data_IF_200608936966
#
_entry.id   IF_200608936966
#
_cell.length_a   1.000
_cell.length_b   1.000
_cell.length_c   1.000
_cell.angle_alpha   90.00
_cell.angle_beta   90.00
_cell.angle_gamma   90.00
#
_symmetry.space_group_name_H-M   'P 1'
#
loop_
_entity.id
_entity.type
_entity.pdbx_description
1 polymer ?
#
# COMPACT_ATOMS: atom_id res chain seq x y z
N UNK A 1 -32.80 -5.84 2.04
CA UNK A 1 -31.99 -5.92 2.51
C UNK A 1 -30.22 -6.54 2.37
N UNK A 2 -30.42 -7.49 1.17
CA UNK A 2 -29.64 -8.51 0.78
C UNK A 2 -28.42 -6.99 -0.07
N UNK A 3 -28.98 -6.13 -0.84
CA UNK A 3 -28.14 -5.04 -1.44
C UNK A 3 -27.18 -4.95 -0.46
N UNK A 4 -27.87 -4.12 0.58
CA UNK A 4 -26.99 -3.34 1.97
C UNK A 4 -25.79 -4.07 2.27
N UNK A 5 -26.90 -5.39 2.92
CA UNK A 5 -25.47 -6.08 3.47
C UNK A 5 -24.10 -6.69 2.51
N UNK A 6 -24.26 -6.68 1.51
CA UNK A 6 -23.47 -7.07 0.19
C UNK A 6 -22.57 -6.03 -0.16
N UNK A 7 -22.87 -5.00 -0.21
CA UNK A 7 -22.29 -3.42 -0.41
C UNK A 7 -21.46 -3.34 0.93
N UNK A 8 -21.85 -3.55 2.22
CA UNK A 8 -20.98 -3.41 3.24
C UNK A 8 -19.88 -4.40 3.64
N UNK A 9 -19.71 -5.71 3.48
CA UNK A 9 -19.28 -6.62 2.65
C UNK A 9 -18.51 -6.38 2.07
N UNK A 10 -18.50 -5.79 0.57
CA UNK A 10 -17.44 -5.60 -0.06
C UNK A 10 -16.84 -4.45 0.10
N UNK A 11 -17.22 -3.88 0.99
CA UNK A 11 -16.50 -2.45 1.36
C UNK A 11 -15.37 -2.63 2.58
N UNK A 12 -16.01 -3.52 3.57
CA UNK A 12 -14.65 -4.36 4.83
C UNK A 12 -14.08 -5.20 4.17
N UNK A 13 -13.96 -5.98 2.93
CA UNK A 13 -13.03 -6.79 2.24
C UNK A 13 -12.24 -5.69 1.85
N UNK A 14 -12.49 -4.86 0.78
CA UNK A 14 -11.27 -3.65 0.43
C UNK A 14 -10.49 -3.17 1.54
N UNK A 15 -11.12 -2.66 2.40
CA UNK A 15 -10.96 -2.22 3.42
C UNK A 15 -9.50 -2.85 4.29
N UNK A 16 -10.24 -4.22 4.25
CA UNK A 16 -9.01 -4.83 4.70
C UNK A 16 -7.80 -5.18 4.32
N UNK A 17 -8.02 -5.35 2.46
CA UNK A 17 -6.95 -5.37 1.60
C UNK A 17 -6.11 -4.14 1.50
N UNK A 18 -6.53 -3.19 1.56
CA UNK A 18 -5.80 -1.60 2.41
C UNK A 18 -5.05 -1.61 3.70
N UNK A 19 -5.72 -2.30 4.59
CA UNK A 19 -5.16 -2.87 5.46
C UNK A 19 -3.63 -3.96 5.75
N UNK A 20 -4.15 -5.14 4.97
CA UNK A 20 -2.99 -5.74 4.67
C UNK A 20 -1.47 -5.65 4.00
N UNK A 21 -2.46 -4.48 2.87
CA UNK A 21 -0.91 -3.89 2.32
C UNK A 21 0.25 -2.86 2.57
N UNK A 22 -0.67 -1.98 4.34
CA UNK A 22 0.29 -1.53 5.22
C UNK A 22 0.65 -2.45 5.85
N UNK A 23 0.38 -3.26 6.36
CA UNK A 23 1.27 -4.27 7.07
C UNK A 23 2.04 -5.02 6.43
N UNK A 24 2.03 -5.77 5.21
CA UNK A 24 3.28 -5.71 4.32
C UNK A 24 4.16 -4.97 4.27
N UNK A 25 3.96 -4.00 4.33
CA UNK A 25 4.76 -2.47 3.54
C UNK A 25 5.22 -1.99 5.21
N UNK A 26 5.13 -2.28 6.22
CA UNK A 26 5.52 -1.86 7.40
C UNK A 26 6.28 -3.10 8.08
N UNK A 27 6.03 -4.37 7.77
CA UNK A 27 6.97 -6.01 7.56
C UNK A 27 8.08 -5.75 6.84
N UNK A 28 7.96 -4.91 5.60
CA UNK A 28 9.37 -5.04 5.00
C UNK A 28 10.19 -3.55 5.33
N UNK A 29 9.73 -2.83 5.91
CA UNK A 29 10.21 -1.48 6.48
C UNK A 29 11.19 -1.85 8.05
N UNK A 30 10.88 -3.02 8.52
CA UNK A 30 11.53 -3.43 9.83
C UNK A 30 12.34 -4.19 9.34
N UNK A 31 12.03 -4.95 8.70
CA UNK A 31 12.31 -6.68 8.46
C UNK A 31 13.80 -6.08 7.14
N UNK A 32 13.70 -5.31 6.23
CA UNK A 32 14.92 -5.54 5.59
C UNK A 32 15.86 -4.31 5.88
N UNK A 33 16.05 -3.58 7.11
CA UNK A 33 16.90 -2.64 7.67
C UNK A 33 17.75 -3.98 8.58
N UNK A 34 16.76 -4.94 8.72
CA UNK A 34 17.64 -5.86 10.05
C UNK A 34 18.27 -6.83 9.05
N UNK A 35 17.72 -7.11 8.45
CA UNK A 35 18.32 -8.27 6.96
C UNK A 35 19.45 -7.90 6.80
N UNK A 36 19.65 -6.53 6.53
CA UNK A 36 20.73 -5.26 5.75
C UNK A 36 22.25 -5.61 6.92
N UNK A 37 21.53 -5.40 8.17
CA UNK A 37 22.49 -5.05 9.42
C UNK A 37 23.28 -6.47 9.38
N UNK A 38 22.46 -7.62 9.47
CA UNK A 38 22.82 -9.01 9.72
C UNK A 38 23.98 -9.34 8.40
N UNK A 39 23.59 -8.57 7.25
CA UNK A 39 24.73 -8.82 6.16
C UNK A 39 25.94 -8.57 6.30
N UNK A 40 25.75 -7.12 6.86
CA UNK A 40 27.30 -5.82 7.08
C UNK A 40 26.79 -4.84 6.13
N UNK A 41 25.68 -4.87 5.40
CA UNK A 41 25.07 -3.62 5.00
C UNK A 41 24.58 -2.49 5.17
N UNK A 42 25.05 -1.60 4.98
CA UNK A 42 23.91 -0.22 5.27
C UNK A 42 22.42 -0.21 4.68
N UNK A 43 21.35 0.18 5.38
CA UNK A 43 21.00 0.98 4.12
C UNK A 43 20.61 2.48 3.91
N UNK A 44 20.66 2.64 2.04
CA UNK A 44 21.19 3.95 1.09
C UNK A 44 19.97 4.43 2.11
N UNK A 45 19.66 6.04 1.96
CA UNK A 45 18.95 7.04 2.22
C UNK A 45 18.03 6.30 0.55
N UNK A 46 18.10 6.15 0.03
CA UNK A 46 17.57 5.70 -1.13
C UNK A 46 16.30 4.67 -0.58
N UNK A 47 16.87 3.32 0.03
CA UNK A 47 16.10 2.79 0.66
C UNK A 47 15.32 3.11 1.83
N UNK A 48 15.74 3.80 2.54
CA UNK A 48 15.02 4.43 3.69
C UNK A 48 13.39 5.08 2.69
N UNK A 49 13.78 5.92 1.62
CA UNK A 49 12.81 6.85 0.75
C UNK A 49 11.84 5.91 0.75
N UNK A 50 12.63 5.11 -0.09
CA UNK A 50 11.53 3.33 -0.79
C UNK A 50 10.52 3.17 0.30
N UNK A 51 10.71 2.77 1.52
CA UNK A 51 9.94 1.91 2.33
C UNK A 51 9.45 2.79 3.34
N UNK A 52 9.68 4.14 3.45
CA UNK A 52 8.89 4.97 3.68
C UNK A 52 7.55 5.54 3.01
N UNK A 53 8.06 5.55 1.52
CA UNK A 53 6.97 6.01 0.84
C UNK A 53 6.00 4.78 0.68
N UNK A 54 6.23 3.31 0.02
CA UNK A 54 5.78 1.84 0.37
C UNK A 54 4.51 2.01 1.56
N UNK A 55 5.09 2.72 2.24
CA UNK A 55 4.33 2.96 3.83
C UNK A 55 3.12 3.71 3.85
N UNK A 56 3.88 4.61 2.94
CA UNK A 56 2.70 5.99 3.57
C UNK A 56 1.37 5.92 2.07
N UNK A 57 2.47 5.59 0.88
CA UNK A 57 1.23 5.46 -0.33
C UNK A 57 -0.36 4.64 -0.04
N UNK A 58 0.52 3.47 0.39
CA UNK A 58 -1.36 2.81 0.47
C UNK A 58 -2.39 3.78 1.73
N UNK A 59 -1.80 3.98 2.76
CA UNK A 59 -2.63 5.17 3.73
C UNK A 59 -3.12 6.32 2.75
N UNK A 60 -2.48 7.06 2.20
CA UNK A 60 -2.80 8.53 1.30
C UNK A 60 -3.80 7.85 0.36
N UNK A 61 -3.90 7.39 -0.50
CA UNK A 61 -4.62 6.60 -1.66
C UNK A 61 -5.71 6.20 -1.17
N UNK A 62 -6.27 5.09 0.00
CA UNK A 62 -7.31 4.96 0.81
C UNK A 62 -7.86 6.14 1.28
N UNK A 63 -7.31 7.28 1.98
CA UNK A 63 -7.38 8.44 2.69
C UNK A 63 -8.30 8.98 1.20
N UNK A 64 -7.84 9.70 0.50
CA UNK A 64 -8.13 9.97 -1.02
C UNK A 64 -9.71 9.52 -1.47
N UNK A 65 -9.56 8.07 -1.45
CA UNK A 65 -10.67 6.83 -1.83
C UNK A 65 -11.84 7.65 -1.02
N UNK A 66 -11.81 7.57 0.08
CA UNK A 66 -12.26 8.06 0.92
C UNK A 66 -13.40 9.20 0.81
N UNK A 67 -12.14 10.41 0.83
CA UNK A 67 -12.56 11.23 0.61
C UNK A 67 -13.33 11.85 -0.30
N UNK A 68 -13.18 11.19 -1.93
CA UNK A 68 -13.91 11.31 -3.15
C UNK A 68 -14.78 10.95 -2.47
N UNK A 69 -15.16 9.35 -1.78
CA UNK A 69 -16.43 8.31 -2.02
C UNK A 69 -17.16 9.17 -0.65
N UNK A 70 -17.21 9.81 -0.30
CA UNK A 70 -17.76 10.75 0.91
C UNK A 70 -19.48 11.08 0.58
N UNK A 71 -19.10 11.94 -0.89
CA UNK A 71 -20.88 12.14 -1.26
C UNK A 71 -21.16 11.43 -2.40
N UNK A 72 -20.79 10.20 -2.48
CA UNK A 72 -21.24 9.18 -3.59
C UNK A 72 -22.13 8.13 -3.38
N UNK A 73 -23.14 7.58 -4.20
CA UNK A 73 -23.86 6.47 -3.88
C UNK A 73 -22.86 4.97 -3.11
N UNK A 74 -23.69 4.23 -2.73
CA UNK A 74 -22.73 2.96 -2.51
C UNK A 74 -21.92 2.41 -3.35
N UNK A 75 -22.57 2.34 -4.47
CA UNK A 75 -21.73 1.55 -5.11
C UNK A 75 -20.53 2.32 -6.18
N UNK A 76 -20.92 3.45 -6.20
CA UNK A 76 -19.68 4.03 -6.71
C UNK A 76 -18.40 4.48 -5.68
N UNK A 77 -18.83 4.38 -4.46
CA UNK A 77 -17.61 4.59 -3.33
C UNK A 77 -17.19 2.98 -3.79
N UNK A 78 -17.43 1.74 -3.85
CA UNK A 78 -16.56 0.46 -4.03
C UNK A 78 -16.00 0.71 -5.06
N UNK A 79 -16.21 1.29 -6.02
CA UNK A 79 -15.85 1.45 -7.70
C UNK A 79 -14.07 2.29 -7.37
N UNK A 80 -14.79 3.44 -6.61
CA UNK A 80 -13.63 4.68 -5.95
C UNK A 80 -12.23 3.70 -4.94
N UNK A 81 -13.10 2.92 -3.92
CA UNK A 81 -11.51 2.51 -3.43
C UNK A 81 -11.30 0.99 -4.17
N UNK A 82 -11.71 0.16 -4.70
CA UNK A 82 -11.59 -0.78 -5.75
C UNK A 82 -10.22 -0.21 -7.14
N UNK A 83 -10.63 0.83 -7.43
CA UNK A 83 -9.40 1.65 -8.41
C UNK A 83 -8.58 2.26 -7.24
N UNK A 84 -8.48 2.79 -6.52
CA UNK A 84 -7.50 3.00 -5.52
C UNK A 84 -6.74 1.96 -5.38
N UNK A 85 -7.24 0.85 -4.74
CA UNK A 85 -6.18 -0.44 -4.41
C UNK A 85 -5.83 -0.83 -5.84
N UNK A 86 -6.17 -0.69 -7.26
CA UNK A 86 -5.56 -1.18 -8.34
C UNK A 86 -4.27 -0.26 -8.59
N UNK A 87 -4.32 1.16 -8.06
CA UNK A 87 -3.30 1.80 -8.04
C UNK A 87 -2.24 1.31 -7.39
N UNK A 88 -2.39 0.93 -5.81
CA UNK A 88 -1.60 0.90 -5.15
C UNK A 88 -1.07 -0.45 -5.71
N UNK A 89 -1.63 -1.06 -6.38
CA UNK A 89 -1.62 -3.31 -6.59
C UNK A 89 -0.10 -2.43 -7.42
N UNK A 90 -0.93 -1.46 -9.06
CA UNK A 90 0.45 -1.62 -10.17
C UNK A 90 1.52 -1.08 -9.72
N UNK A 91 1.70 0.14 -8.75
CA UNK A 91 2.40 0.95 -8.43
C UNK A 91 3.70 0.01 -7.82
N UNK A 92 3.16 -0.81 -6.47
CA UNK A 92 4.00 -1.95 -5.74
C UNK A 92 4.42 -2.93 -7.16
N UNK A 93 3.97 -2.98 -8.00
CA UNK A 93 4.46 -3.55 -9.36
C UNK A 93 5.83 -3.47 -9.89
N UNK A 94 5.11 -1.77 -10.19
CA UNK A 94 6.05 -0.99 -10.64
C UNK A 94 7.42 -1.12 -10.14
N UNK A 95 7.33 -0.43 -8.75
CA UNK A 95 8.41 -0.38 -7.72
C UNK A 95 9.59 -1.66 -7.58
N UNK A 96 8.56 -3.18 -7.78
CA UNK A 96 9.47 -3.77 -7.43
C UNK A 96 9.84 -4.21 -9.16
N UNK A 97 9.77 -3.85 -10.02
CA UNK A 97 10.16 -4.05 -11.65
C UNK A 97 11.20 -2.90 -11.79
N UNK A 98 11.06 -1.15 -11.39
CA UNK A 98 11.63 -0.68 -12.50
C UNK A 98 13.28 0.05 -11.11
N UNK A 99 12.97 -0.06 -9.96
CA UNK A 99 13.61 0.46 -8.76
C UNK A 99 14.52 -1.21 -8.71
N UNK A 100 16.04 -0.37 -9.40
CA UNK A 100 17.21 -1.19 -8.82
C UNK A 100 17.56 -2.22 -7.64
N UNK A 101 18.00 -3.38 -7.42
CA UNK A 101 18.25 -3.34 -6.24
C UNK A 101 19.15 -3.16 -5.39
N UNK A 102 20.23 -2.96 -5.82
CA UNK A 102 21.05 -1.53 -5.53
C UNK A 102 21.22 -0.52 -5.07
N UNK A 103 19.52 0.29 -5.39
CA UNK A 103 19.60 1.18 -4.81
C UNK A 103 19.38 1.53 -3.09
N UNK A 104 18.39 0.06 -2.63
CA UNK A 104 17.98 0.20 -1.37
C UNK A 104 19.45 -0.49 -0.40
N UNK A 105 20.63 -0.85 -0.85
CA UNK A 105 21.80 -0.64 -0.04
C UNK A 105 23.14 0.21 -0.66
N UNK A 106 23.36 0.51 0.63
CA UNK A 106 24.77 0.90 0.60
C UNK A 106 26.18 0.04 1.45
N UNK A 107 26.81 0.05 0.50
CA UNK A 107 28.17 -0.35 0.93
C UNK A 107 28.85 0.20 1.83
#
# INVERSE_FOLDING_TARGET
MGRRIAAWAVGAVLTALYASTVVAAVGNFVLLPQLAAQLGLGMSPLGWFWLSFGVLMPVAVFAIALVIGRRRTAGLRILVLAAGLGVVAAWQLEVMHLVPQFSYFAS
#
